data_IF_598070271689
#
_entry.id   IF_598070271689
#
_cell.length_a   1.000
_cell.length_b   1.000
_cell.length_c   1.000
_cell.angle_alpha   90.00
_cell.angle_beta   90.00
_cell.angle_gamma   90.00
#
_symmetry.space_group_name_H-M   'P 1'
#
loop_
_entity.id
_entity.type
_entity.pdbx_description
1 polymer ?
#
# COMPACT_ATOMS: atom_id res chain seq x y z
N UNK A 1 2.72 30.40 18.85
CA UNK A 1 3.52 29.45 17.89
C UNK A 1 2.75 28.67 16.85
N UNK A 2 2.53 28.97 15.94
CA UNK A 2 2.11 28.16 14.64
C UNK A 2 3.06 27.70 14.18
N UNK A 3 2.90 26.26 14.40
CA UNK A 3 3.35 25.12 13.67
C UNK A 3 3.33 25.34 12.36
N UNK A 4 3.93 25.54 11.37
CA UNK A 4 3.66 25.33 10.04
C UNK A 4 3.92 23.46 9.80
N UNK A 5 2.75 23.02 10.02
CA UNK A 5 2.65 21.82 9.22
C UNK A 5 2.97 21.91 7.92
N UNK A 6 4.23 21.21 7.51
CA UNK A 6 4.70 21.55 6.01
C UNK A 6 3.92 20.40 5.89
N UNK A 7 2.83 20.37 5.10
CA UNK A 7 2.39 19.24 4.58
C UNK A 7 2.96 18.57 3.41
N UNK A 8 3.59 17.29 3.94
CA UNK A 8 4.56 16.80 3.72
C UNK A 8 3.74 15.57 2.24
N UNK A 9 3.34 16.01 1.13
CA UNK A 9 2.24 15.20 0.06
C UNK A 9 3.41 14.14 -0.25
N UNK A 10 2.75 12.71 -0.38
CA UNK A 10 3.08 12.21 -1.02
C UNK A 10 2.74 11.80 -2.28
N UNK A 11 3.97 11.92 -3.41
CA UNK A 11 4.08 11.51 -4.71
C UNK A 11 3.78 10.07 -4.90
N UNK A 12 3.04 9.62 -5.54
CA UNK A 12 3.14 7.91 -6.50
C UNK A 12 2.86 8.16 -8.05
N UNK A 13 4.56 7.84 -8.04
CA UNK A 13 4.69 7.76 -9.89
C UNK A 13 3.59 6.53 -10.54
N UNK A 14 2.83 7.04 -11.67
CA UNK A 14 2.29 5.90 -12.32
C UNK A 14 2.47 5.77 -13.75
N UNK A 15 2.44 4.64 -13.95
CA UNK A 15 4.02 4.64 -15.36
C UNK A 15 2.99 3.16 -15.88
N UNK A 16 2.40 3.53 -17.33
CA UNK A 16 1.85 2.97 -18.53
C UNK A 16 3.06 2.48 -19.29
N UNK A 17 3.89 1.70 -19.30
CA UNK A 17 4.67 1.37 -20.51
C UNK A 17 4.42 -0.33 -21.01
N UNK A 18 4.95 -0.52 -22.16
CA UNK A 18 5.13 -1.73 -22.65
C UNK A 18 5.49 -2.70 -21.36
N UNK A 19 7.41 -2.15 -20.76
CA UNK A 19 7.74 -3.17 -20.48
C UNK A 19 7.58 -3.15 -18.87
N UNK A 20 7.05 -1.81 -18.50
CA UNK A 20 6.91 -1.45 -16.82
C UNK A 20 5.35 -1.27 -16.77
N UNK A 21 4.73 -1.37 -15.64
CA UNK A 21 3.40 -0.81 -15.41
C UNK A 21 3.01 -0.62 -14.40
N UNK A 22 3.13 0.60 -14.09
CA UNK A 22 2.70 1.10 -12.20
C UNK A 22 1.71 1.83 -12.00
N UNK A 23 1.05 1.41 -11.20
CA UNK A 23 -0.51 1.52 -10.78
C UNK A 23 -1.30 1.38 -9.49
N UNK A 24 -2.17 2.14 -9.35
CA UNK A 24 -2.65 1.88 -7.52
C UNK A 24 -3.97 0.74 -7.69
N UNK A 25 -3.95 0.03 -6.48
CA UNK A 25 -5.29 -0.86 -6.60
C UNK A 25 -6.24 -0.60 -4.61
N UNK A 26 -5.42 0.16 -4.34
CA UNK A 26 -6.06 0.99 -3.64
C UNK A 26 -5.86 2.37 -2.27
N UNK A 27 -6.57 2.98 -2.00
CA UNK A 27 -5.64 4.62 -1.64
C UNK A 27 -6.62 5.59 -2.82
N UNK A 28 -7.02 6.30 -2.50
CA UNK A 28 -7.76 7.65 -3.23
C UNK A 28 -7.12 8.65 -3.30
N UNK A 29 -6.25 8.70 -3.95
CA UNK A 29 -5.38 10.22 -4.29
C UNK A 29 -6.14 11.44 -4.23
N UNK A 30 -5.51 12.65 -3.38
CA UNK A 30 -6.42 13.67 -3.39
C UNK A 30 -6.78 14.61 -4.89
N UNK A 31 -5.32 14.55 -5.95
CA UNK A 31 -5.11 14.56 -7.36
C UNK A 31 -4.35 14.25 -7.80
N UNK A 32 -4.57 13.85 -9.45
CA UNK A 32 -3.68 13.23 -10.49
C UNK A 32 -3.15 14.64 -11.31
N UNK A 33 -1.80 14.07 -11.14
CA UNK A 33 -1.23 15.46 -11.99
C UNK A 33 -0.58 14.62 -13.59
N UNK A 34 -1.07 14.96 -14.94
CA UNK A 34 -0.63 14.35 -15.82
C UNK A 34 0.30 15.15 -15.99
N UNK A 35 1.24 14.54 -17.20
CA UNK A 35 2.42 14.63 -17.73
C UNK A 35 2.77 14.03 -19.24
N UNK A 36 3.58 14.57 -19.52
CA UNK A 36 3.37 14.21 -21.37
C UNK A 36 3.72 12.75 -21.43
N UNK A 37 4.69 12.31 -20.55
CA UNK A 37 4.93 10.84 -20.41
C UNK A 37 4.70 10.08 -19.52
N UNK A 38 3.92 11.04 -18.24
CA UNK A 38 4.00 10.57 -16.62
C UNK A 38 2.71 10.80 -16.33
N UNK A 39 2.13 9.85 -15.03
CA UNK A 39 0.92 10.12 -14.31
C UNK A 39 1.69 10.49 -12.86
N UNK A 40 1.04 11.07 -12.00
CA UNK A 40 1.42 11.42 -10.83
C UNK A 40 0.06 11.34 -9.65
N UNK A 41 -0.06 10.13 -9.08
CA UNK A 41 -0.90 10.85 -7.71
C UNK A 41 -0.41 11.23 -6.60
N UNK A 42 -0.94 12.28 -5.85
CA UNK A 42 -0.78 13.05 -5.19
C UNK A 42 -2.10 12.63 -3.97
N UNK A 43 -1.06 12.39 -2.70
CA UNK A 43 -1.78 11.48 -1.44
C UNK A 43 -1.42 12.88 -0.03
N UNK A 44 -2.52 13.32 0.67
CA UNK A 44 -1.70 13.71 2.00
C UNK A 44 -1.29 12.45 2.56
N UNK A 45 -1.19 13.53 4.36
CA UNK A 45 -0.23 12.78 5.06
C UNK A 45 -1.38 11.99 5.89
N UNK A 46 -0.61 10.61 5.98
CA UNK A 46 -1.73 9.48 6.89
C UNK A 46 -2.74 8.91 6.28
N UNK A 47 -2.32 8.90 4.70
CA UNK A 47 -3.52 7.82 3.74
C UNK A 47 -2.96 6.35 3.67
N UNK A 48 -3.43 5.74 3.85
CA UNK A 48 -2.97 3.88 3.26
C UNK A 48 -2.83 3.82 1.95
N UNK A 49 -1.93 3.35 1.07
CA UNK A 49 -1.54 3.29 -0.54
C UNK A 49 -1.33 1.71 -0.70
N UNK A 50 -2.44 1.50 -1.86
CA UNK A 50 -1.97 -0.14 -2.30
C UNK A 50 -1.66 0.10 -3.72
N UNK A 51 0.17 -0.03 -4.03
CA UNK A 51 0.92 0.19 -5.51
C UNK A 51 1.24 -0.90 -5.51
N UNK A 52 1.27 -1.10 -7.31
CA UNK A 52 2.05 -2.45 -7.56
C UNK A 52 2.75 -1.49 -8.56
N UNK A 53 3.83 -2.40 -8.81
CA UNK A 53 5.07 -2.47 -10.28
C UNK A 53 5.22 -3.87 -10.88
N UNK A 54 4.42 -3.92 -12.13
CA UNK A 54 4.55 -4.87 -13.04
C UNK A 54 5.90 -4.68 -14.00
N UNK A 55 6.52 -6.03 -13.93
CA UNK A 55 7.46 -5.59 -15.40
C UNK A 55 7.71 -7.34 -15.79
N UNK A 56 6.94 -7.25 -16.66
CA UNK A 56 6.92 -8.45 -17.30
C UNK A 56 5.81 -9.83 -16.43
N UNK A 57 6.67 -10.89 -16.32
CA UNK A 57 5.51 -11.67 -15.70
C UNK A 57 5.67 -11.28 -14.06
N UNK A 58 6.39 -10.11 -13.75
CA UNK A 58 7.13 -9.86 -12.18
C UNK A 58 5.91 -9.06 -11.54
N UNK A 59 5.23 -9.04 -10.56
CA UNK A 59 4.87 -8.49 -9.70
C UNK A 59 4.74 -8.20 -8.63
N UNK A 60 4.93 -6.93 -7.87
CA UNK A 60 5.39 -6.51 -6.57
C UNK A 60 4.54 -5.35 -5.96
N UNK A 61 3.66 -5.70 -4.99
CA UNK A 61 2.66 -5.10 -4.92
C UNK A 61 3.19 -4.32 -3.10
N UNK A 62 2.76 -3.60 -2.71
CA UNK A 62 2.84 -2.50 -1.30
C UNK A 62 1.83 -1.93 -1.15
N UNK A 63 1.75 -1.71 0.43
CA UNK A 63 0.82 -1.12 1.28
C UNK A 63 1.61 -0.47 2.02
N UNK A 64 1.25 0.74 2.39
CA UNK A 64 2.36 1.76 2.91
C UNK A 64 1.25 2.98 3.58
N UNK A 65 1.88 3.68 4.31
CA UNK A 65 1.14 4.32 4.93
C UNK A 65 2.30 5.93 4.54
N UNK A 66 1.10 7.19 3.84
CA UNK A 66 1.68 8.38 3.78
C UNK A 66 2.25 9.23 4.88
N UNK A 67 3.47 10.13 4.54
CA UNK A 67 3.88 10.79 5.88
C UNK A 67 5.21 10.56 6.46
N UNK A 68 5.89 11.17 6.54
CA UNK A 68 7.16 10.74 7.27
C UNK A 68 7.04 10.15 8.76
N UNK A 69 6.29 9.80 9.57
CA UNK A 69 5.72 9.74 10.94
C UNK A 69 6.80 8.56 11.52
N UNK A 70 7.11 7.42 11.41
CA UNK A 70 7.96 6.51 11.64
C UNK A 70 8.37 5.78 10.88
N UNK A 71 9.69 5.10 10.57
CA UNK A 71 10.03 3.97 9.55
C UNK A 71 10.04 4.68 7.99
N UNK A 72 11.63 5.07 7.88
CA UNK A 72 11.61 5.83 6.14
C UNK A 72 11.95 4.46 5.72
N UNK A 73 11.14 3.80 4.28
CA UNK A 73 11.27 2.91 3.61
C UNK A 73 11.37 3.44 1.96
N UNK A 74 11.82 3.50 1.55
CA UNK A 74 12.08 3.87 -0.29
C UNK A 74 10.81 2.82 -0.36
N UNK A 75 9.95 2.90 -1.46
CA UNK A 75 8.97 2.07 -2.26
C UNK A 75 9.42 2.65 -3.93
N UNK A 76 9.72 1.74 -4.64
CA UNK A 76 10.05 2.63 -5.82
C UNK A 76 8.93 3.41 -6.53
N UNK A 77 9.25 4.26 -7.50
CA UNK A 77 8.09 5.85 -7.12
C UNK A 77 7.71 6.15 -6.81
N UNK A 78 7.84 5.97 -5.54
CA UNK A 78 7.05 6.98 -4.03
C UNK A 78 8.23 7.77 -3.66
N UNK A 79 7.49 9.08 -3.74
CA UNK A 79 8.57 9.96 -2.31
C UNK A 79 7.58 11.16 -2.23
N UNK A 80 7.55 11.51 -1.08
CA UNK A 80 9.06 11.20 -0.14
C UNK A 80 9.00 9.78 0.83
N UNK A 81 9.99 9.14 1.56
CA UNK A 81 9.79 8.08 2.23
C UNK A 81 8.64 7.87 2.73
N UNK A 82 8.25 6.70 2.91
CA UNK A 82 6.79 6.36 3.64
C UNK A 82 6.96 4.91 4.63
N UNK A 83 5.79 4.83 5.44
CA UNK A 83 6.11 3.97 6.31
C UNK A 83 5.53 2.99 5.84
N UNK A 84 6.36 1.90 5.28
CA UNK A 84 6.20 0.45 4.32
C UNK A 84 5.73 -0.17 5.91
N UNK A 85 3.93 -0.95 5.25
CA UNK A 85 3.12 -2.19 6.07
C UNK A 85 3.61 -3.55 5.44
N UNK A 86 3.53 -3.80 3.94
CA UNK A 86 3.09 -5.06 3.40
C UNK A 86 4.56 -4.94 1.78
N UNK A 87 5.16 -5.48 1.81
CA UNK A 87 6.19 -5.78 1.01
C UNK A 87 6.27 -6.88 0.14
N UNK A 88 5.14 -7.17 -0.89
CA UNK A 88 4.54 -8.50 -1.71
C UNK A 88 5.08 -8.84 -2.63
N UNK A 89 6.53 -9.39 -2.65
CA UNK A 89 7.76 -9.61 -3.90
C UNK A 89 7.01 -10.40 -4.87
N UNK A 90 5.75 -10.70 -4.88
CA UNK A 90 5.36 -11.85 -6.34
C UNK A 90 4.05 -11.45 -6.34
N UNK A 91 3.28 -11.79 -7.87
CA UNK A 91 2.10 -11.97 -8.05
C UNK A 91 1.01 -12.47 -7.52
N UNK A 92 1.57 -14.00 -7.00
CA UNK A 92 0.80 -14.51 -5.59
C UNK A 92 0.62 -13.78 -4.18
N UNK A 93 1.71 -13.03 -3.75
CA UNK A 93 1.52 -12.16 -2.51
C UNK A 93 0.78 -11.00 -2.67
N UNK A 94 0.44 -10.76 -4.23
CA UNK A 94 0.00 -8.88 -4.16
C UNK A 94 -1.25 -9.63 -4.45
N UNK A 95 -1.38 -10.60 -5.35
CA UNK A 95 -2.59 -11.28 -4.70
C UNK A 95 -3.44 -11.08 -3.58
N UNK A 96 -2.58 -11.90 -2.68
CA UNK A 96 -3.12 -11.95 -1.44
C UNK A 96 -3.64 -10.91 -0.78
N UNK A 97 -2.49 -9.77 -0.96
CA UNK A 97 -2.41 -8.24 -0.38
C UNK A 97 -3.91 -7.46 -0.55
N UNK A 98 -3.98 -7.96 -2.13
CA UNK A 98 -5.74 -7.37 -2.59
C UNK A 98 -6.65 -7.57 -1.66
N UNK A 99 -6.59 -8.84 -1.60
CA UNK A 99 -8.05 -9.91 -1.02
C UNK A 99 -7.98 -10.11 0.50
N UNK A 100 -7.05 -9.42 1.13
CA UNK A 100 -6.96 -9.20 2.38
C UNK A 100 -7.44 -7.60 2.65
N UNK A 101 -7.42 -6.67 1.81
CA UNK A 101 -7.67 -5.06 1.80
C UNK A 101 -9.23 -5.31 1.29
N UNK A 102 -9.78 -6.24 0.33
CA UNK A 102 -11.01 -6.52 -0.31
C UNK A 102 -11.97 -7.03 1.43
N UNK A 103 -11.16 -7.75 2.04
CA UNK A 103 -11.33 -8.49 3.33
C UNK A 103 -11.90 -7.10 4.15
N UNK A 104 -11.08 -6.76 4.54
CA UNK A 104 -10.98 -5.83 5.89
C UNK A 104 -12.17 -4.40 4.97
N UNK A 105 -12.37 -4.34 3.71
CA UNK A 105 -13.85 -3.63 3.78
C UNK A 105 -14.84 -3.88 3.52
N UNK A 106 -15.10 -5.59 3.24
CA UNK A 106 -16.20 -6.34 3.29
C UNK A 106 -16.38 -6.33 4.60
N UNK A 107 -15.73 -6.14 5.49
CA UNK A 107 -16.14 -5.85 7.09
C UNK A 107 -16.43 -4.96 7.65
N UNK A 108 -16.50 -3.97 6.71
CA UNK A 108 -17.11 -2.48 7.04
C UNK A 108 -15.84 -2.16 8.11
N UNK A 109 -14.37 -2.39 8.05
CA UNK A 109 -13.44 -1.90 9.05
C UNK A 109 -12.76 -1.01 7.97
N UNK A 110 -12.60 0.71 9.16
CA UNK A 110 -11.98 1.33 8.18
C UNK A 110 -10.06 1.25 8.22
N UNK A 111 -9.55 1.34 7.82
CA UNK A 111 -8.11 0.58 7.57
C UNK A 111 -7.62 1.21 8.48
N UNK A 112 -7.72 2.80 8.59
CA UNK A 112 -6.69 3.77 9.89
C UNK A 112 -7.29 3.18 11.00
N UNK A 113 -7.92 2.09 11.44
CA UNK A 113 -8.24 1.52 12.33
C UNK A 113 -7.62 0.09 12.90
N UNK A 114 -7.08 -0.08 11.76
CA UNK A 114 -6.60 -1.83 11.77
C UNK A 114 -5.28 -1.67 12.52
N UNK A 115 -4.90 -1.70 13.10
CA UNK A 115 -3.40 -1.86 14.63
C UNK A 115 -1.93 -2.22 13.28
N UNK A 116 -0.79 -1.32 13.30
CA UNK A 116 0.20 -1.17 12.69
C UNK A 116 0.79 -3.04 12.88
N UNK A 117 0.95 -3.10 13.72
CA UNK A 117 1.31 -4.71 14.10
C UNK A 117 0.32 -5.66 13.35
N UNK A 118 -0.86 -5.61 12.35
CA UNK A 118 -1.91 -6.37 11.71
C UNK A 118 -0.86 -6.39 10.71
N UNK A 119 -0.48 -5.86 10.11
CA UNK A 119 0.52 -5.77 8.70
C UNK A 119 1.64 -6.33 8.87
N UNK A 120 2.41 -5.97 9.73
CA UNK A 120 3.55 -7.03 10.17
C UNK A 120 3.32 -8.40 10.20
N UNK A 121 2.11 -8.78 10.97
CA UNK A 121 1.91 -10.24 11.16
C UNK A 121 1.04 -10.55 9.48
N UNK A 122 0.36 -9.75 8.82
CA UNK A 122 0.17 -10.73 7.43
C UNK A 122 1.42 -10.57 6.61
N UNK A 123 2.23 -9.87 6.94
CA UNK A 123 3.83 -9.78 6.00
C UNK A 123 4.58 -11.50 6.09
N UNK A 124 4.40 -11.37 7.80
CA UNK A 124 4.78 -13.16 8.07
C UNK A 124 4.06 -13.95 7.46
N UNK A 125 2.59 -13.90 7.33
CA UNK A 125 2.06 -15.08 6.84
C UNK A 125 2.06 -14.88 5.25
N UNK A 126 2.24 -14.02 4.70
CA UNK A 126 2.46 -13.97 3.05
C UNK A 126 3.71 -14.73 2.70
N UNK A 127 5.10 -14.35 3.67
CA UNK A 127 6.41 -14.66 3.73
C UNK A 127 5.75 -16.76 3.68
N UNK A 128 5.01 -16.76 4.65
CA UNK A 128 4.21 -18.31 4.83
C UNK A 128 3.96 -19.45 3.70
N UNK A 129 4.35 -20.18 3.31
CA UNK A 129 3.18 -20.95 2.78
C UNK A 129 2.01 -21.01 2.31
N UNK A 130 1.38 -20.93 3.71
CA UNK A 130 -0.12 -20.90 4.44
C UNK A 130 -1.31 -19.46 4.38
N UNK A 131 -1.00 -18.91 3.39
CA UNK A 131 -2.02 -17.42 3.48
C UNK A 131 -3.36 -17.77 2.59
N UNK A 132 -3.66 -18.77 3.47
CA UNK A 132 -5.29 -19.30 3.05
C UNK A 132 -6.34 -17.99 3.06
N UNK A 133 -7.17 -18.11 2.51
CA UNK A 133 -8.23 -16.80 2.54
C UNK A 133 -9.03 -17.52 4.45
N UNK A 134 -9.08 -18.42 4.70
CA UNK A 134 -9.27 -18.62 6.22
C UNK A 134 -7.88 -18.14 7.29
N UNK A 135 -6.85 -18.52 6.75
CA UNK A 135 -6.06 -17.67 7.73
C UNK A 135 -5.81 -16.06 7.71
N UNK A 136 -6.17 -15.16 6.94
CA UNK A 136 -6.37 -14.23 6.70
C UNK A 136 -7.71 -13.51 7.35
N UNK A 137 -8.84 -14.80 7.29
CA UNK A 137 -10.47 -14.30 8.16
C UNK A 137 -10.11 -14.37 9.92
N UNK A 138 -9.19 -15.28 10.38
CA UNK A 138 -8.76 -15.52 11.47
C UNK A 138 -8.08 -14.57 12.13
N UNK A 139 -7.28 -13.83 11.19
CA UNK A 139 -5.79 -12.93 11.57
C UNK A 139 -7.12 -11.62 11.92
N UNK A 140 -7.82 -11.23 11.05
CA UNK A 140 -9.00 -10.27 11.10
C UNK A 140 -9.97 -10.48 12.58
N UNK A 141 -10.39 -11.57 12.29
CA UNK A 141 -11.29 -11.50 13.75
C UNK A 141 -10.21 -11.20 14.68
N UNK A 142 -9.06 -11.92 14.89
CA UNK A 142 -8.23 -11.81 15.97
C UNK A 142 -7.84 -10.17 16.53
N UNK A 143 -7.26 -9.67 15.58
CA UNK A 143 -6.80 -8.20 15.77
C UNK A 143 -7.84 -6.85 15.50
N UNK A 144 -9.02 -7.12 14.84
CA UNK A 144 -9.74 -5.74 14.24
C UNK A 144 -11.08 -5.88 14.38
N UNK A 145 -11.44 -7.04 15.03
CA UNK A 145 -12.76 -7.28 15.17
C UNK A 145 -12.89 -7.93 16.96
#
# INVERSE_FOLDING_TARGET
MMMNTIETQTIVHLQEHIEVRCSLFYGKPERIVEGECTRKAVFPDGEFVGYRIMSGNREHGFLFKTGQWNGRQRVPGVSPAVTLMVDAKSGYRSQKLLEMLHMIACYEIEITRVPDHFFLRFNTLLEGRNCSTQAMQNMIEKWCI
#
